data_IF_769993314147
#
_entry.id   IF_769993314147
#
_cell.length_a   1.000
_cell.length_b   1.000
_cell.length_c   1.000
_cell.angle_alpha   90.00
_cell.angle_beta   90.00
_cell.angle_gamma   90.00
#
_symmetry.space_group_name_H-M   'P 1'
#
loop_
_entity.id
_entity.type
_entity.pdbx_description
1 polymer ?
#
# COMPACT_ATOMS: atom_id res chain seq x y z
N UNK A 1 -41.87 23.67 9.47
CA UNK A 1 -41.04 23.01 8.20
C UNK A 1 -41.73 21.24 8.61
N UNK A 2 -42.15 20.32 7.48
CA UNK A 2 -42.06 19.32 8.01
C UNK A 2 -40.60 18.51 8.45
N UNK A 3 -40.72 17.40 9.54
CA UNK A 3 -39.57 16.58 9.43
C UNK A 3 -39.72 15.46 8.34
N UNK A 4 -38.53 15.20 7.70
CA UNK A 4 -38.48 14.39 7.14
C UNK A 4 -37.70 13.28 7.17
N UNK A 5 -37.35 13.12 8.27
CA UNK A 5 -36.64 12.10 8.51
C UNK A 5 -37.68 10.98 9.43
N UNK A 6 -38.18 9.78 9.33
CA UNK A 6 -38.60 9.01 9.75
C UNK A 6 -38.15 8.51 11.31
N UNK A 7 -39.28 8.47 11.50
CA UNK A 7 -39.37 9.10 13.38
C UNK A 7 -39.31 8.02 14.32
N UNK A 8 -39.70 6.22 13.60
CA UNK A 8 -39.66 4.81 13.75
C UNK A 8 -39.31 4.09 13.07
N UNK A 9 -38.05 4.33 13.09
CA UNK A 9 -37.36 2.89 12.62
C UNK A 9 -36.72 1.81 13.54
N UNK A 10 -37.75 0.59 13.86
CA UNK A 10 -36.94 -0.35 14.84
C UNK A 10 -35.91 -1.09 13.67
N UNK A 11 -34.33 -0.62 14.07
CA UNK A 11 -33.61 -0.79 13.41
C UNK A 11 -33.27 -2.19 13.53
N UNK A 12 -33.52 -3.38 12.82
CA UNK A 12 -32.82 -4.95 12.97
C UNK A 12 -31.31 -4.40 13.25
N UNK A 13 -30.48 -4.77 14.36
CA UNK A 13 -29.03 -5.21 14.44
C UNK A 13 -28.56 -6.55 13.71
N UNK A 14 -28.61 -6.69 12.58
CA UNK A 14 -27.84 -7.75 11.88
C UNK A 14 -26.54 -7.40 12.56
N UNK A 15 -26.12 -8.68 13.55
CA UNK A 15 -24.94 -8.85 14.17
C UNK A 15 -24.20 -9.89 12.44
N UNK A 16 -23.28 -9.01 12.34
CA UNK A 16 -22.45 -9.61 11.26
C UNK A 16 -21.55 -10.70 11.96
N UNK A 17 -22.38 -11.80 11.35
CA UNK A 17 -21.16 -13.38 11.66
C UNK A 17 -20.12 -13.04 11.45
N UNK A 18 -19.02 -12.46 11.89
CA UNK A 18 -17.45 -12.53 11.20
C UNK A 18 -16.85 -13.90 10.87
N UNK A 19 -17.08 -14.62 9.80
CA UNK A 19 -17.25 -16.02 9.20
C UNK A 19 -15.64 -15.94 9.42
N UNK A 20 -15.27 -16.76 10.18
CA UNK A 20 -13.99 -16.52 10.63
C UNK A 20 -12.49 -16.12 10.08
N UNK A 21 -11.54 -15.39 11.24
CA UNK A 21 -10.84 -14.97 11.17
C UNK A 21 -10.24 -16.39 11.08
N UNK A 22 -9.58 -16.83 9.70
CA UNK A 22 -8.77 -17.51 9.51
C UNK A 22 -7.26 -16.59 9.35
N UNK A 23 -6.46 -17.49 10.38
CA UNK A 23 -4.92 -16.67 10.57
C UNK A 23 -4.53 -16.85 9.21
N UNK A 24 -3.64 -16.14 8.96
CA UNK A 24 -3.61 -15.39 7.43
C UNK A 24 -2.15 -16.17 7.88
N UNK A 25 -1.86 -17.10 6.47
CA UNK A 25 -0.46 -17.89 6.81
C UNK A 25 0.44 -16.94 5.94
N UNK A 26 0.60 -15.95 6.68
CA UNK A 26 1.91 -15.47 5.57
C UNK A 26 2.95 -16.58 5.81
N UNK A 27 3.55 -16.74 4.65
CA UNK A 27 4.89 -17.07 4.10
C UNK A 27 6.07 -15.79 4.19
N UNK A 28 7.62 -15.98 4.36
CA UNK A 28 8.29 -15.79 3.37
C UNK A 28 8.53 -15.57 1.80
N UNK A 29 9.44 -15.07 0.94
CA UNK A 29 9.21 -15.16 -0.56
C UNK A 29 10.71 -14.59 -0.26
N UNK A 30 11.53 -14.89 -1.84
CA UNK A 30 12.47 -14.20 -2.23
C UNK A 30 13.14 -13.22 -2.06
N UNK A 31 14.20 -12.63 -1.63
CA UNK A 31 14.08 -11.47 -1.05
C UNK A 31 14.56 -10.68 -2.83
N UNK A 32 14.02 -9.25 -2.78
CA UNK A 32 14.42 -8.84 -4.17
C UNK A 32 14.48 -7.82 -3.99
N UNK A 33 15.79 -6.83 -4.69
CA UNK A 33 16.61 -6.13 -4.81
C UNK A 33 16.03 -4.58 -5.71
N UNK A 34 15.25 -4.15 -5.12
CA UNK A 34 14.68 -3.07 -6.50
C UNK A 34 15.09 -1.85 -6.97
N UNK A 35 16.43 -1.45 -6.31
CA UNK A 35 17.43 -0.59 -6.67
C UNK A 35 18.21 -1.89 -8.20
N UNK A 36 18.94 -2.70 -8.13
CA UNK A 36 19.26 -3.84 -8.87
C UNK A 36 18.07 -4.08 -9.94
N UNK A 37 16.88 -4.26 -9.97
CA UNK A 37 15.74 -4.90 -9.93
C UNK A 37 16.00 -6.57 -10.18
N UNK A 38 16.48 -6.96 -9.30
CA UNK A 38 16.84 -8.56 -9.22
C UNK A 38 16.51 -9.17 -8.11
N UNK A 39 16.38 -10.62 -7.79
CA UNK A 39 16.68 -11.47 -6.90
C UNK A 39 17.91 -11.51 -6.25
N UNK A 40 17.79 -11.34 -4.90
CA UNK A 40 19.11 -11.50 -4.16
C UNK A 40 19.47 -13.11 -4.34
N UNK A 41 21.02 -13.44 -4.57
CA UNK A 41 21.55 -14.76 -4.16
C UNK A 41 22.22 -14.74 -2.96
N UNK A 42 22.50 -16.10 -2.77
CA UNK A 42 23.47 -16.41 -1.80
C UNK A 42 24.60 -16.77 -2.17
N UNK A 43 25.84 -17.09 -1.83
CA UNK A 43 26.94 -17.05 -1.96
C UNK A 43 27.31 -18.74 -3.12
N UNK A 44 26.22 -19.42 -2.69
CA UNK A 44 26.08 -20.73 -3.72
C UNK A 44 25.36 -20.66 -4.80
N UNK A 45 25.44 -19.29 -4.96
CA UNK A 45 24.14 -19.28 -6.23
C UNK A 45 22.37 -19.23 -5.98
N UNK A 46 21.78 -20.02 -4.72
CA UNK A 46 20.95 -19.70 -4.44
C UNK A 46 20.29 -18.62 -4.60
N UNK A 47 18.55 -18.52 -4.51
CA UNK A 47 17.93 -17.07 -4.34
C UNK A 47 17.82 -17.35 -2.95
N UNK A 48 18.34 -16.18 -1.89
CA UNK A 48 17.77 -15.89 -0.62
C UNK A 48 16.53 -15.40 -0.33
N UNK A 49 15.95 -16.51 0.54
CA UNK A 49 14.79 -15.81 1.46
C UNK A 49 14.86 -14.81 2.33
N UNK A 50 13.39 -14.36 2.30
CA UNK A 50 13.24 -13.51 3.29
C UNK A 50 11.76 -13.78 3.92
N UNK A 51 11.76 -13.75 5.57
CA UNK A 51 10.57 -13.77 5.71
C UNK A 51 9.37 -13.42 5.96
N UNK A 52 8.12 -13.28 6.40
CA UNK A 52 7.09 -12.77 6.20
C UNK A 52 6.84 -11.26 6.19
N UNK A 53 7.52 -10.80 7.14
CA UNK A 53 7.60 -8.98 7.46
C UNK A 53 8.41 -8.65 6.14
N UNK A 54 9.27 -9.04 5.95
CA UNK A 54 10.18 -8.62 4.85
C UNK A 54 9.41 -8.87 3.55
N UNK A 55 8.94 -10.01 3.01
CA UNK A 55 7.95 -10.63 2.20
C UNK A 55 6.72 -9.14 1.59
N UNK A 56 5.94 -9.04 2.62
CA UNK A 56 4.85 -8.09 2.79
C UNK A 56 5.30 -6.30 2.56
N UNK A 57 6.69 -6.48 3.10
CA UNK A 57 7.73 -5.13 2.57
C UNK A 57 7.65 -4.45 1.15
N UNK A 58 8.30 -5.54 0.84
CA UNK A 58 8.07 -5.78 -0.50
C UNK A 58 7.07 -5.88 -1.55
N UNK A 59 6.36 -6.35 -1.04
CA UNK A 59 4.83 -6.26 -2.18
C UNK A 59 4.05 -5.27 -1.71
N UNK A 60 4.09 -4.48 -0.81
CA UNK A 60 3.58 -2.67 -0.31
C UNK A 60 4.91 -1.66 -1.77
N UNK A 61 5.97 -2.33 -1.49
CA UNK A 61 6.73 -1.51 -2.65
C UNK A 61 6.82 -1.87 -4.35
N UNK A 62 6.34 -2.93 -4.24
CA UNK A 62 5.70 -3.31 -5.50
C UNK A 62 4.42 -3.05 -5.63
N UNK A 63 3.42 -2.97 -5.44
CA UNK A 63 2.38 -2.94 -5.16
C UNK A 63 1.99 -1.10 -5.49
N UNK A 64 2.91 0.01 -5.08
CA UNK A 64 3.14 0.90 -5.08
C UNK A 64 3.74 1.58 -6.24
N UNK A 65 4.61 0.68 -6.58
CA UNK A 65 5.73 1.00 -8.15
C UNK A 65 4.98 0.51 -9.10
N UNK A 66 4.18 -0.44 -8.86
CA UNK A 66 3.35 -1.13 -10.45
C UNK A 66 1.87 0.01 -10.68
N UNK A 67 2.38 0.45 -12.08
CA UNK A 67 0.87 1.52 -12.42
C UNK A 67 -0.38 0.50 -12.72
N UNK A 68 -1.15 1.04 -12.32
CA UNK A 68 -2.44 0.19 -11.78
C UNK A 68 -3.36 0.48 -13.46
N UNK A 69 -3.70 -0.62 -13.79
CA UNK A 69 -4.79 -0.61 -14.90
C UNK A 69 -3.67 -0.88 -16.57
N UNK A 70 -2.25 -0.80 -16.39
CA UNK A 70 -1.56 -1.00 -17.44
C UNK A 70 -1.05 -2.48 -17.63
N UNK A 71 -1.41 -3.56 -16.99
CA UNK A 71 -0.38 -4.43 -17.33
C UNK A 71 -1.70 -5.61 -17.15
N UNK A 72 -2.17 -6.38 -17.83
CA UNK A 72 -2.94 -7.41 -17.94
C UNK A 72 -2.65 -8.53 -16.88
N UNK A 73 -0.94 -8.60 -16.31
CA UNK A 73 -1.06 -9.28 -15.54
C UNK A 73 -1.51 -9.30 -13.87
N UNK A 74 -2.30 -8.21 -13.77
CA UNK A 74 -3.05 -7.85 -12.57
C UNK A 74 -4.27 -7.02 -12.51
N UNK A 75 -5.22 -7.58 -11.58
CA UNK A 75 -6.44 -7.15 -11.69
C UNK A 75 -6.38 -5.56 -11.25
N UNK A 76 -7.78 -5.48 -11.52
CA UNK A 76 -8.13 -3.76 -11.32
C UNK A 76 -7.71 -2.85 -10.20
N UNK A 77 -7.75 -3.42 -9.04
CA UNK A 77 -7.81 -3.66 -7.33
C UNK A 77 -5.52 -3.53 -6.69
N UNK A 78 -5.09 -3.80 -7.77
CA UNK A 78 -3.60 -3.93 -7.69
C UNK A 78 -2.94 -2.83 -8.21
N UNK A 79 -1.66 -2.27 -7.57
CA UNK A 79 -1.52 -0.70 -8.07
C UNK A 79 -1.58 0.24 -7.97
N UNK A 80 -0.75 1.30 -8.30
CA UNK A 80 -1.02 2.55 -7.96
C UNK A 80 -1.05 3.90 -9.19
N UNK A 81 -1.43 4.98 -8.64
CA UNK A 81 -1.44 6.03 -10.19
C UNK A 81 -0.68 7.14 -9.72
N UNK A 82 0.27 6.56 -8.57
CA UNK A 82 1.01 7.87 -7.94
C UNK A 82 2.08 8.23 -9.16
N UNK A 83 2.39 7.37 -9.97
CA UNK A 83 3.80 8.21 -11.09
C UNK A 83 2.97 9.17 -11.93
N UNK A 84 1.89 8.98 -12.65
CA UNK A 84 0.91 10.29 -13.48
C UNK A 84 0.63 11.68 -12.15
N UNK A 85 0.53 11.11 -11.16
CA UNK A 85 0.33 12.17 -10.30
C UNK A 85 1.26 13.27 -9.99
N UNK A 86 2.49 12.57 -9.79
CA UNK A 86 4.06 13.61 -9.21
C UNK A 86 4.24 14.46 -11.01
N UNK A 87 3.70 13.91 -12.39
CA UNK A 87 3.84 14.75 -13.17
C UNK A 87 2.80 15.65 -13.26
N UNK A 88 1.71 15.85 -12.37
CA UNK A 88 0.77 16.93 -12.72
C UNK A 88 1.50 17.97 -11.77
N UNK A 89 0.26 19.32 -12.71
CA UNK A 89 0.44 20.72 -12.67
C UNK A 89 -0.03 20.68 -10.44
N UNK A 90 -0.32 20.28 -10.24
CA UNK A 90 -1.13 19.98 -8.55
C UNK A 90 0.53 21.02 -7.79
N UNK A 91 -0.13 21.48 -7.13
CA UNK A 91 1.30 22.20 -5.90
C UNK A 91 1.67 20.71 -4.85
N UNK A 92 2.75 20.88 -4.27
CA UNK A 92 3.22 19.96 -3.72
C UNK A 92 2.55 19.15 -2.50
N UNK A 93 1.50 20.06 -1.69
CA UNK A 93 0.73 19.67 -0.59
C UNK A 93 -0.45 19.00 -1.15
N UNK A 94 -1.08 19.40 -2.70
CA UNK A 94 -2.32 18.55 -3.05
C UNK A 94 -1.37 17.47 -3.59
N UNK A 95 -0.47 17.09 -4.12
CA UNK A 95 0.13 16.14 -4.16
C UNK A 95 0.44 15.07 -3.36
N UNK A 96 1.43 15.18 -1.83
CA UNK A 96 0.75 15.12 -0.66
C UNK A 96 0.04 14.29 -0.44
N UNK A 97 -1.19 15.31 -0.10
CA UNK A 97 -2.85 14.68 -0.07
C UNK A 97 -3.33 13.32 -0.73
N UNK A 98 -2.74 13.69 -2.17
CA UNK A 98 -3.17 12.38 -3.04
C UNK A 98 -2.47 11.16 -3.49
N UNK A 99 -1.04 11.16 -2.99
CA UNK A 99 -0.66 9.95 -2.40
C UNK A 99 -0.84 9.73 -1.17
N UNK A 100 -1.37 10.34 -0.25
CA UNK A 100 -1.45 9.41 0.81
C UNK A 100 -3.24 8.24 0.83
N UNK A 101 -3.60 8.99 -0.24
CA UNK A 101 -5.00 8.59 -0.13
C UNK A 101 -4.65 7.55 -1.31
N UNK A 102 -4.17 7.68 -2.34
CA UNK A 102 -3.22 6.81 -3.35
C UNK A 102 -2.59 5.23 -3.05
N UNK A 103 -2.01 5.34 -2.11
CA UNK A 103 -0.63 4.80 -0.88
C UNK A 103 -1.76 3.91 0.22
N UNK A 104 -3.20 4.71 0.70
CA UNK A 104 -3.90 3.90 1.72
C UNK A 104 -4.34 3.02 0.91
N UNK A 105 -5.18 3.36 -0.38
CA UNK A 105 -6.03 2.47 -1.48
C UNK A 105 -5.48 1.11 -1.78
N UNK A 106 -4.18 1.52 -2.35
CA UNK A 106 -3.16 0.56 -2.69
C UNK A 106 -2.62 -0.48 -1.33
N UNK A 107 -2.84 0.01 -0.98
CA UNK A 107 -2.05 -1.32 0.47
C UNK A 107 -3.21 -1.59 1.48
N UNK A 108 -4.44 -1.39 1.37
CA UNK A 108 -5.59 -1.36 1.96
C UNK A 108 -6.20 -2.96 1.68
N UNK A 109 -5.68 -2.54 0.41
CA UNK A 109 -5.95 -4.27 -0.64
C UNK A 109 -5.57 -5.69 0.24
N UNK A 110 -4.52 -5.73 0.71
CA UNK A 110 -3.96 -6.73 1.27
C UNK A 110 -3.92 -7.09 2.42
N UNK A 111 -4.85 -8.43 2.74
CA UNK A 111 -5.69 -8.40 4.12
C UNK A 111 -4.93 -8.60 5.48
N UNK A 112 -3.46 -8.69 5.14
CA UNK A 112 -2.68 -8.33 6.18
C UNK A 112 -2.70 -7.40 6.88
N UNK A 113 -2.74 -5.82 5.98
CA UNK A 113 -3.49 -4.33 6.48
C UNK A 113 -4.39 -4.13 7.19
N UNK A 114 -4.32 -3.53 8.48
CA UNK A 114 -5.10 -3.12 9.25
C UNK A 114 -5.64 -1.84 9.02
N UNK A 115 -4.48 -0.74 9.04
CA UNK A 115 -4.36 0.60 8.91
C UNK A 115 -2.78 1.00 8.35
N UNK A 116 -3.01 2.33 7.68
CA UNK A 116 -1.85 2.94 6.92
C UNK A 116 -1.72 4.41 7.58
N UNK A 117 -0.62 4.64 7.80
CA UNK A 117 -0.63 6.23 8.79
C UNK A 117 0.70 6.33 8.84
N UNK A 118 0.62 7.71 9.70
CA UNK A 118 2.17 8.51 9.72
C UNK A 118 2.98 8.22 8.44
N UNK A 119 2.12 9.49 7.46
CA UNK A 119 3.10 9.77 6.16
C UNK A 119 4.30 10.89 6.48
N UNK A 120 5.31 10.72 5.70
CA UNK A 120 6.41 11.58 5.54
C UNK A 120 6.77 11.54 4.22
N UNK A 121 7.06 13.05 3.62
CA UNK A 121 7.75 13.13 2.21
C UNK A 121 8.92 13.84 1.82
N UNK A 122 9.80 14.00 1.40
CA UNK A 122 11.07 14.35 1.12
C UNK A 122 10.69 14.84 -0.45
N UNK A 123 10.77 16.17 -0.95
CA UNK A 123 10.94 16.02 -2.57
C UNK A 123 12.05 16.22 -2.84
N UNK A 124 12.97 15.86 -3.89
CA UNK A 124 13.85 16.06 -4.45
C UNK A 124 13.75 16.48 -5.90
N UNK A 125 15.12 16.43 -6.65
CA UNK A 125 15.06 17.12 -8.11
C UNK A 125 14.07 17.82 -8.66
N UNK A 126 13.82 18.74 -8.17
CA UNK A 126 12.99 19.99 -8.48
C UNK A 126 11.32 19.35 -8.08
N UNK A 127 11.08 18.89 -7.13
CA UNK A 127 9.71 18.09 -7.12
C UNK A 127 8.90 16.99 -8.03
N UNK A 128 10.40 16.23 -8.48
CA UNK A 128 10.14 14.70 -9.79
C UNK A 128 10.36 14.23 -8.68
N UNK A 129 11.21 13.78 -7.83
CA UNK A 129 11.73 12.84 -6.79
C UNK A 129 10.84 12.74 -5.64
N UNK A 130 10.03 12.27 -5.27
CA UNK A 130 9.41 11.95 -3.80
C UNK A 130 9.91 11.00 -2.91
N UNK A 131 10.45 10.50 -1.88
CA UNK A 131 10.72 10.22 -0.59
C UNK A 131 9.64 10.10 -0.10
N UNK A 132 9.08 8.34 -0.05
CA UNK A 132 8.06 8.65 1.02
C UNK A 132 8.04 7.61 2.46
N UNK A 133 7.83 7.71 3.58
CA UNK A 133 7.94 6.50 4.70
C UNK A 133 7.00 7.16 4.88
N UNK A 134 5.78 5.94 5.66
CA UNK A 134 4.68 5.66 6.35
C UNK A 134 4.41 4.39 7.41
N UNK A 135 3.90 4.01 7.98
CA UNK A 135 3.28 3.05 8.79
C UNK A 135 2.36 2.58 8.75
N UNK A 136 2.40 1.07 8.62
CA UNK A 136 1.13 0.04 8.57
C UNK A 136 1.15 -0.85 9.63
N UNK A 137 -0.40 -0.13 10.67
CA UNK A 137 -0.72 -1.33 11.09
C UNK A 137 -1.11 -2.60 10.83
N UNK A 138 -0.88 -3.75 11.46
CA UNK A 138 -1.08 -5.33 10.78
C UNK A 138 -2.27 -5.71 11.47
N UNK A 139 -2.54 -6.84 10.65
CA UNK A 139 -4.27 -7.45 11.41
C UNK A 139 -3.52 -8.08 12.79
N UNK A 140 -2.10 -8.33 12.76
CA UNK A 140 -1.20 -9.22 13.80
C UNK A 140 -0.92 -7.96 15.06
N UNK A 141 -1.32 -6.55 14.84
CA UNK A 141 -1.05 -5.97 15.81
C UNK A 141 0.49 -5.46 15.74
N UNK A 142 1.49 -5.70 14.67
CA UNK A 142 2.49 -5.34 14.66
C UNK A 142 2.49 -3.85 13.48
N UNK A 143 3.58 -3.35 14.37
CA UNK A 143 3.99 -1.94 13.13
C UNK A 143 5.01 -1.76 12.19
N UNK A 144 5.27 -1.65 11.32
CA UNK A 144 5.80 -2.23 10.29
C UNK A 144 5.76 -0.72 9.37
N UNK A 145 6.90 -0.03 9.43
CA UNK A 145 7.24 1.21 8.83
C UNK A 145 7.70 0.76 7.24
N UNK A 146 7.61 1.42 6.14
CA UNK A 146 7.45 1.05 4.62
C UNK A 146 8.35 2.73 4.14
N UNK A 147 9.41 2.41 3.51
CA UNK A 147 9.80 3.47 2.80
C UNK A 147 10.45 3.00 1.43
N UNK A 148 10.13 4.51 0.48
CA UNK A 148 10.63 4.08 -0.83
C UNK A 148 10.60 5.33 -1.49
N UNK A 149 11.01 5.01 -2.65
CA UNK A 149 10.95 6.50 -3.78
C UNK A 149 10.09 6.16 -4.54
N UNK A 150 9.67 7.54 -5.87
CA UNK A 150 8.71 7.72 -6.42
C UNK A 150 9.38 9.04 -7.62
N UNK A 151 10.19 8.29 -8.85
CA UNK A 151 10.66 9.26 -9.50
C UNK A 151 9.30 9.74 -10.88
N UNK A 152 8.94 10.86 -10.51
CA UNK A 152 7.76 11.08 -11.94
C UNK A 152 8.87 10.61 -13.27
N UNK A 153 8.03 10.97 -14.28
CA UNK A 153 7.96 10.71 -15.96
C UNK A 153 9.09 12.01 -16.41
#
# INVERSE_FOLDING_TARGET
MPNLFPVNENFETIELKNNNENELDLKGSFLFDFIKGEFVKNADGTLKKCDKVQAYKQWCQKAILTPRYKKAAYTNVYGSEIKDLIASNLSQNAKELEITRLIKETILVHPYTKEVSNFIFVWLENSRLVNYEFDVLTRDDENITIDGNIKGR
#
